data_IF_451441174308
#
_entry.id   IF_451441174308
#
_cell.length_a   1.000
_cell.length_b   1.000
_cell.length_c   1.000
_cell.angle_alpha   90.00
_cell.angle_beta   90.00
_cell.angle_gamma   90.00
#
_symmetry.space_group_name_H-M   'P 1'
#
loop_
_entity.id
_entity.type
_entity.pdbx_description
1 polymer ?
#
# COMPACT_ATOMS: atom_id res chain seq x y z
N UNK A 1 -9.56 -21.57 -12.26
CA UNK A 1 -9.88 -21.13 -11.23
C UNK A 1 -11.63 -21.41 -11.52
N UNK A 2 -12.41 -21.37 -10.54
CA UNK A 2 -13.64 -21.23 -10.62
C UNK A 2 -13.90 -19.74 -10.16
N UNK A 3 -15.27 -19.84 -10.33
CA UNK A 3 -15.88 -18.28 -10.24
C UNK A 3 -15.97 -17.76 -8.60
N UNK A 4 -16.49 -18.76 -7.88
CA UNK A 4 -16.02 -18.95 -6.42
C UNK A 4 -14.68 -18.67 -5.64
N UNK A 5 -14.21 -19.36 -6.63
CA UNK A 5 -12.23 -18.80 -5.78
C UNK A 5 -12.04 -17.51 -6.50
N UNK A 6 -11.81 -17.42 -7.14
CA UNK A 6 -12.26 -15.38 -7.95
C UNK A 6 -12.83 -14.86 -6.73
N UNK A 7 -14.28 -15.05 -6.22
CA UNK A 7 -14.35 -14.08 -5.45
C UNK A 7 -14.57 -14.24 -3.97
N UNK A 8 -13.69 -15.40 -3.48
CA UNK A 8 -12.69 -15.45 -2.15
C UNK A 8 -11.69 -14.85 -1.90
N UNK A 9 -10.99 -14.92 -3.39
CA UNK A 9 -9.41 -14.20 -3.43
C UNK A 9 -9.77 -12.59 -3.63
N UNK A 10 -10.75 -12.17 -4.03
CA UNK A 10 -11.09 -10.89 -4.61
C UNK A 10 -11.33 -10.19 -2.94
N UNK A 11 -12.07 -11.02 -1.98
CA UNK A 11 -12.71 -10.59 -1.04
C UNK A 11 -11.44 -10.46 0.16
N UNK A 12 -9.74 -11.71 0.23
CA UNK A 12 -9.21 -11.99 0.89
C UNK A 12 -8.57 -10.45 0.36
N UNK A 13 -8.11 -10.17 -0.38
CA UNK A 13 -6.88 -8.77 -1.13
C UNK A 13 -7.83 -7.59 -0.68
N UNK A 14 -9.13 -7.44 -0.89
CA UNK A 14 -10.09 -6.20 -0.52
C UNK A 14 -9.91 -5.91 1.02
N UNK A 15 -9.67 -7.50 2.21
CA UNK A 15 -9.72 -7.34 3.35
C UNK A 15 -8.51 -6.84 3.86
N UNK A 16 -6.89 -7.62 3.30
CA UNK A 16 -6.04 -7.64 3.69
C UNK A 16 -4.95 -6.25 2.76
N UNK A 17 -5.38 -5.19 2.17
CA UNK A 17 -4.76 -4.53 1.49
C UNK A 17 -4.58 -3.65 2.24
N UNK A 18 -5.52 -3.12 3.14
CA UNK A 18 -5.11 -1.95 3.89
C UNK A 18 -4.88 -1.94 5.10
N UNK A 19 -4.20 -3.21 5.52
CA UNK A 19 -4.15 -3.99 6.97
C UNK A 19 -2.48 -3.96 6.29
N UNK A 20 -1.31 -3.78 7.22
CA UNK A 20 -0.16 -4.05 7.28
C UNK A 20 0.33 -5.59 7.13
N UNK A 21 -0.11 -6.48 6.60
CA UNK A 21 -0.50 -8.18 6.98
C UNK A 21 -0.18 -8.46 5.54
N UNK A 22 0.53 -7.69 4.51
CA UNK A 22 1.07 -8.36 3.20
C UNK A 22 -0.24 -9.11 2.32
N UNK A 23 -1.20 -8.18 1.29
CA UNK A 23 -2.27 -9.15 0.68
C UNK A 23 -1.66 -9.69 -0.38
N UNK A 24 -0.42 -9.64 -0.80
CA UNK A 24 -0.22 -10.78 -1.98
C UNK A 24 0.21 -11.84 -1.30
N UNK A 25 0.95 -12.10 -0.23
CA UNK A 25 1.12 -13.15 0.60
C UNK A 25 -0.09 -14.17 1.31
N UNK A 26 -1.11 -13.73 1.90
CA UNK A 26 -2.78 -13.67 1.68
C UNK A 26 -3.23 -14.60 0.59
N UNK A 27 -2.95 -14.20 -0.59
CA UNK A 27 -3.66 -14.50 -1.71
C UNK A 27 -2.89 -16.00 -2.26
N UNK A 28 -1.62 -16.23 -2.00
CA UNK A 28 -0.65 -17.04 -2.37
C UNK A 28 -1.27 -18.54 -1.36
N UNK A 29 -1.32 -18.09 0.75
CA UNK A 29 -1.83 -18.68 1.52
C UNK A 29 -2.98 -19.34 1.20
N UNK A 30 -4.17 -18.44 1.12
CA UNK A 30 -5.28 -18.73 0.30
C UNK A 30 -5.08 -20.17 -0.37
N UNK A 31 -4.64 -19.82 -1.30
CA UNK A 31 -4.53 -20.29 -2.62
C UNK A 31 -3.93 -21.86 -2.41
N UNK A 32 -3.03 -21.85 -1.37
CA UNK A 32 -1.77 -23.03 -1.19
C UNK A 32 -3.42 -23.80 0.08
N UNK A 33 -3.45 -23.28 1.18
CA UNK A 33 -4.48 -23.97 1.80
C UNK A 33 -5.59 -24.79 1.18
N UNK A 34 -6.12 -23.98 0.16
CA UNK A 34 -7.18 -24.71 0.04
C UNK A 34 -6.92 -25.65 -1.39
N UNK A 35 -5.64 -26.05 -1.39
CA UNK A 35 -5.44 -26.58 -2.66
C UNK A 35 -5.41 -26.46 -4.05
N UNK A 36 -6.04 -24.93 -4.13
CA UNK A 36 -6.06 -23.95 -5.14
C UNK A 36 -4.74 -23.90 -6.07
N UNK A 37 -5.49 -23.70 -7.70
CA UNK A 37 -3.61 -23.38 -8.23
C UNK A 37 -3.67 -22.00 -8.39
N UNK A 38 -2.48 -21.88 -8.76
CA UNK A 38 -1.79 -20.18 -8.58
C UNK A 38 -2.63 -19.02 -9.51
N UNK A 39 -3.50 -18.05 -8.75
CA UNK A 39 -4.25 -16.88 -9.70
C UNK A 39 -3.20 -16.37 -10.55
N UNK A 40 -2.05 -16.42 -10.48
CA UNK A 40 -1.02 -15.73 -11.27
C UNK A 40 -1.50 -13.92 -11.49
N UNK A 41 -0.21 -13.27 -11.95
CA UNK A 41 0.18 -11.99 -11.96
C UNK A 41 -0.97 -11.37 -12.38
N UNK A 42 -1.36 -11.87 -13.21
CA UNK A 42 -2.55 -10.84 -14.23
C UNK A 42 -4.37 -10.72 -13.08
N UNK A 43 -4.01 -11.43 -12.46
CA UNK A 43 -5.40 -11.72 -11.23
C UNK A 43 -4.56 -11.05 -10.29
N UNK A 44 -3.46 -10.90 -9.54
CA UNK A 44 -3.06 -10.52 -8.70
C UNK A 44 -3.02 -9.06 -9.19
N UNK A 45 -2.72 -8.46 -10.04
CA UNK A 45 -2.61 -7.36 -10.82
C UNK A 45 -3.81 -6.54 -10.75
N UNK A 46 -5.09 -6.95 -11.03
CA UNK A 46 -6.63 -6.83 -11.43
C UNK A 46 -7.36 -6.51 -9.83
N UNK A 47 -6.89 -7.93 -8.58
CA UNK A 47 -7.77 -6.96 -7.41
C UNK A 47 -6.72 -5.54 -7.25
N UNK A 48 -5.68 -5.76 -7.39
CA UNK A 48 -4.88 -4.64 -6.67
C UNK A 48 -5.14 -3.52 -7.97
N UNK A 49 -6.00 -3.48 -8.85
CA UNK A 49 -6.32 -2.17 -9.60
C UNK A 49 -8.07 -1.87 -8.73
N UNK A 50 -8.78 -3.41 -7.95
CA UNK A 50 -9.68 -3.04 -7.80
C UNK A 50 -9.65 -2.61 -6.36
N UNK A 51 -8.63 -2.36 -5.51
CA UNK A 51 -8.47 -1.83 -3.93
C UNK A 51 -7.79 -0.14 -4.61
N UNK A 52 -7.03 -0.10 -5.39
CA UNK A 52 -6.37 1.58 -5.89
C UNK A 52 -8.14 1.93 -6.21
N UNK A 53 -8.72 1.35 -6.97
CA UNK A 53 -10.18 2.38 -7.45
C UNK A 53 -10.86 2.75 -6.08
N UNK A 54 -10.73 1.89 -5.13
CA UNK A 54 -11.69 1.74 -3.50
C UNK A 54 -10.71 2.96 -2.81
N UNK A 55 -9.65 2.82 -2.85
CA UNK A 55 -8.60 4.45 -2.57
C UNK A 55 -8.98 5.67 -3.15
N UNK A 56 -9.33 5.93 -4.58
CA UNK A 56 -9.19 6.77 -4.88
C UNK A 56 -10.71 6.90 -4.97
N UNK A 57 -11.69 6.73 -5.05
CA UNK A 57 -13.32 6.72 -4.26
C UNK A 57 -13.13 7.17 -2.93
N UNK A 58 -12.93 6.47 -2.41
CA UNK A 58 -12.77 7.14 -0.15
C UNK A 58 -11.83 8.40 -0.17
N UNK A 59 -10.89 8.75 -0.78
CA UNK A 59 -10.21 9.62 -1.00
C UNK A 59 -10.34 10.74 -1.94
N UNK A 60 -11.49 10.49 -2.94
CA UNK A 60 -11.65 11.78 -3.82
C UNK A 60 -12.02 13.13 -3.11
N UNK A 61 -12.36 13.38 -2.04
CA UNK A 61 -12.78 14.92 -1.70
C UNK A 61 -10.73 14.99 -1.70
N UNK A 62 -10.12 14.64 -1.31
CA UNK A 62 -8.94 14.92 -1.14
C UNK A 62 -7.88 15.13 -2.39
N UNK A 63 -8.35 14.63 -3.13
CA UNK A 63 -7.67 14.38 -4.48
C UNK A 63 -8.58 15.32 -5.24
N UNK A 64 -9.82 15.84 -5.46
CA UNK A 64 -10.24 17.31 -5.71
C UNK A 64 -9.38 18.12 -5.44
N UNK A 65 -9.61 18.19 -4.37
CA UNK A 65 -9.08 19.39 -3.90
C UNK A 65 -7.48 19.42 -4.06
N UNK A 66 -6.71 18.28 -3.98
CA UNK A 66 -5.31 18.66 -4.27
C UNK A 66 -5.16 19.20 -5.77
N UNK A 67 -5.86 18.65 -6.38
CA UNK A 67 -5.76 18.76 -8.24
C UNK A 67 -6.12 20.30 -8.54
N UNK A 68 -7.47 21.03 -7.73
CA UNK A 68 -7.87 22.57 -7.63
C UNK A 68 -6.87 22.83 -7.21
N UNK A 69 -6.71 22.57 -5.63
CA UNK A 69 -5.65 23.72 -5.47
C UNK A 69 -3.94 24.01 -5.89
N UNK A 70 -3.66 22.82 -6.75
CA UNK A 70 -2.28 22.97 -7.54
C UNK A 70 -1.51 24.17 -8.09
N UNK A 71 -2.85 24.70 -8.40
CA UNK A 71 -2.93 26.29 -9.40
C UNK A 71 -2.42 27.19 -8.54
N UNK A 72 -3.24 27.42 -7.34
CA UNK A 72 -3.68 28.32 -6.19
C UNK A 72 -3.14 28.31 -5.27
N UNK A 73 -2.04 26.91 -5.00
CA UNK A 73 -1.79 26.40 -3.65
C UNK A 73 -2.87 26.40 -2.49
N UNK A 74 -4.31 26.14 -2.75
CA UNK A 74 -4.64 26.14 -1.44
C UNK A 74 -4.27 24.97 -0.61
N UNK A 75 -5.35 25.03 0.65
CA UNK A 75 -5.11 23.80 1.73
C UNK A 75 -6.10 22.36 1.56
N UNK A 76 -5.51 21.46 1.27
CA UNK A 76 -5.81 19.82 1.23
C UNK A 76 -6.17 19.59 3.03
N UNK A 77 -7.14 18.96 3.19
CA UNK A 77 -7.67 18.58 4.21
C UNK A 77 -7.16 17.17 3.84
N UNK A 78 -6.15 16.75 5.07
CA UNK A 78 -5.10 15.47 5.37
C UNK A 78 -5.54 14.80 6.50
N UNK A 79 -6.58 14.51 7.41
CA UNK A 79 -6.73 14.13 8.61
C UNK A 79 -8.21 14.36 8.69
N UNK A 80 -8.93 13.70 9.28
CA UNK A 80 -10.33 13.83 10.07
C UNK A 80 -10.42 14.90 11.47
N UNK A 81 -9.00 15.82 11.44
CA UNK A 81 -8.93 16.37 12.71
C UNK A 81 -8.67 17.70 12.05
N UNK A 82 -8.97 18.12 11.18
CA UNK A 82 -9.17 19.07 10.27
C UNK A 82 -7.61 19.85 10.16
N UNK A 83 -6.30 18.56 10.27
CA UNK A 83 -4.56 19.24 9.93
C UNK A 83 -5.46 19.32 7.92
N UNK A 84 -4.38 20.28 8.01
CA UNK A 84 -4.51 20.93 6.38
C UNK A 84 -3.01 21.03 5.89
N UNK A 85 -2.84 20.85 4.55
CA UNK A 85 -1.16 20.71 3.77
C UNK A 85 -1.54 21.71 2.98
N UNK A 86 -0.51 22.79 2.38
CA UNK A 86 -0.83 23.40 0.71
C UNK A 86 -0.72 22.43 0.03
N UNK A 87 -1.88 22.44 -1.02
CA UNK A 87 -1.46 21.51 -2.04
C UNK A 87 -0.25 21.27 -2.85
N UNK A 88 0.76 21.96 -2.97
CA UNK A 88 1.61 21.69 -3.57
C UNK A 88 2.88 21.22 -2.72
N UNK A 89 2.63 21.32 -1.57
CA UNK A 89 3.35 20.66 -0.67
C UNK A 89 3.20 19.54 -0.36
N UNK A 90 2.21 18.97 -0.19
CA UNK A 90 1.27 17.61 -0.45
C UNK A 90 1.86 16.58 -1.74
N UNK A 91 1.81 17.51 -2.69
CA UNK A 91 2.31 16.62 -3.57
C UNK A 91 3.26 16.35 -4.09
N UNK A 92 4.44 17.09 -3.94
CA UNK A 92 5.85 16.93 -3.36
C UNK A 92 6.25 15.99 -2.65
N UNK A 93 5.12 15.77 -1.07
CA UNK A 93 5.49 14.85 -0.29
C UNK A 93 4.87 13.45 -1.13
N UNK A 94 4.06 13.15 -2.04
CA UNK A 94 3.87 12.26 -2.08
C UNK A 94 5.04 11.74 -3.57
N UNK A 95 5.31 12.59 -4.30
CA UNK A 95 6.24 12.48 -5.23
C UNK A 95 7.80 11.92 -4.55
N UNK A 96 7.87 12.43 -3.51
CA UNK A 96 9.12 12.49 -2.96
C UNK A 96 8.94 10.79 -2.49
N UNK A 97 7.83 10.38 -1.55
CA UNK A 97 7.74 9.75 -1.05
C UNK A 97 7.23 8.32 -1.99
N UNK A 98 7.32 8.38 -3.00
CA UNK A 98 7.04 7.18 -4.27
C UNK A 98 8.28 7.05 -4.85
N UNK A 99 9.27 8.00 -4.64
CA UNK A 99 10.59 7.43 -5.65
C UNK A 99 11.47 6.49 -5.26
N UNK A 100 11.47 6.13 -3.84
CA UNK A 100 12.24 4.98 -3.43
C UNK A 100 11.56 3.94 -3.65
N UNK A 101 10.32 3.45 -3.38
CA UNK A 101 9.41 2.65 -3.97
C UNK A 101 9.82 2.28 -5.37
N UNK A 102 9.69 3.51 -6.55
CA UNK A 102 10.08 2.82 -7.96
C UNK A 102 11.31 2.42 -7.88
N UNK A 103 12.50 3.08 -7.39
CA UNK A 103 13.65 2.94 -7.65
C UNK A 103 14.09 1.08 -7.33
N UNK A 104 13.70 0.81 -5.83
CA UNK A 104 13.93 -0.51 -5.36
C UNK A 104 12.42 -1.80 -6.51
N UNK A 105 11.33 -1.03 -7.14
CA UNK A 105 10.79 -1.81 -7.83
C UNK A 105 11.48 -2.01 -9.13
N UNK A 106 11.75 -0.95 -9.83
CA UNK A 106 12.81 -1.75 -11.22
C UNK A 106 13.95 -1.91 -10.86
N UNK A 107 14.83 -1.81 -9.51
CA UNK A 107 15.99 -2.52 -10.02
C UNK A 107 15.71 -4.04 -8.99
N UNK A 108 14.80 -4.10 -8.66
CA UNK A 108 14.42 -5.72 -7.71
C UNK A 108 13.23 -6.45 -8.55
N UNK A 109 12.41 -6.17 -9.51
CA UNK A 109 11.88 -6.72 -10.26
C UNK A 109 11.55 -8.14 -10.44
N UNK A 110 13.02 -8.90 -11.37
CA UNK A 110 13.13 -9.97 -11.90
C UNK A 110 13.62 -11.17 -10.77
N UNK A 111 13.64 -10.02 -9.23
CA UNK A 111 13.73 -11.01 -8.04
C UNK A 111 12.70 -11.60 -7.30
N UNK A 112 12.40 -10.00 -7.50
CA UNK A 112 10.79 -10.40 -6.43
C UNK A 112 9.63 -11.60 -7.00
N UNK A 113 9.43 -11.29 -8.23
CA UNK A 113 8.43 -12.44 -9.04
C UNK A 113 8.81 -13.84 -8.80
N UNK A 114 10.01 -14.26 -8.77
CA UNK A 114 10.05 -15.61 -8.98
C UNK A 114 10.74 -16.20 -7.21
N UNK A 115 10.92 -15.41 -6.39
CA UNK A 115 10.86 -15.52 -4.74
C UNK A 115 9.82 -15.84 -3.98
N UNK A 116 8.76 -15.02 -4.25
CA UNK A 116 7.39 -14.30 -3.59
C UNK A 116 6.59 -15.47 -3.65
N UNK A 117 6.55 -16.75 -4.62
CA UNK A 117 5.51 -17.68 -5.11
C UNK A 117 5.23 -18.79 -4.01
N UNK A 118 6.12 -18.87 -3.27
CA UNK A 118 6.27 -19.90 -2.10
C UNK A 118 5.59 -20.03 -0.74
N UNK A 119 4.96 -20.64 -0.35
CA UNK A 119 4.44 -20.24 0.90
C UNK A 119 5.67 -20.15 1.89
N UNK A 120 6.25 -20.90 1.96
CA UNK A 120 7.64 -20.86 2.68
C UNK A 120 8.43 -19.60 2.83
N UNK A 121 8.38 -19.10 1.60
CA UNK A 121 8.88 -17.55 1.60
C UNK A 121 8.06 -16.88 1.73
N UNK A 122 6.76 -17.17 1.73
CA UNK A 122 5.53 -15.43 2.34
C UNK A 122 5.39 -16.08 3.80
N UNK A 123 5.84 -16.89 4.27
CA UNK A 123 5.63 -17.30 5.81
C UNK A 123 6.73 -16.82 6.68
N UNK A 124 8.21 -16.71 5.94
CA UNK A 124 9.28 -15.87 6.70
C UNK A 124 8.60 -14.43 6.68
N UNK A 125 8.49 -13.69 5.26
CA UNK A 125 8.39 -12.24 4.97
C UNK A 125 7.04 -11.83 5.80
N UNK A 126 6.02 -12.50 6.17
CA UNK A 126 4.77 -12.30 7.09
C UNK A 126 5.48 -11.91 8.48
N UNK A 127 6.91 -13.53 8.94
CA UNK A 127 7.28 -12.81 10.47
C UNK A 127 8.28 -11.69 10.46
N UNK A 128 9.03 -11.69 9.36
CA UNK A 128 9.49 -10.24 9.22
C UNK A 128 8.81 -8.37 9.04
N UNK A 129 7.25 -8.94 8.67
CA UNK A 129 6.81 -7.63 8.44
C UNK A 129 6.44 -7.53 9.83
N UNK A 130 5.82 -8.41 10.73
CA UNK A 130 5.45 -8.58 11.72
C UNK A 130 6.34 -7.97 12.98
N UNK A 131 7.62 -8.91 12.61
CA UNK A 131 8.55 -8.48 13.73
C UNK A 131 8.97 -6.33 13.47
N UNK A 132 8.68 -5.91 11.92
CA UNK A 132 8.77 -4.47 12.15
C UNK A 132 8.04 -3.84 12.37
N UNK A 133 6.73 -4.37 12.41
CA UNK A 133 5.49 -3.35 12.95
C UNK A 133 5.73 -3.23 14.40
N UNK A 134 5.82 -4.32 15.26
CA UNK A 134 6.29 -4.74 16.75
C UNK A 134 6.95 -3.75 17.14
N UNK A 135 8.65 -3.58 16.04
CA UNK A 135 9.19 -2.67 16.25
C UNK A 135 9.13 -1.10 16.25
N UNK A 136 8.44 -0.96 15.33
CA UNK A 136 7.46 0.63 15.07
C UNK A 136 6.60 0.85 16.28
N UNK A 137 6.12 -0.02 16.85
CA UNK A 137 5.21 0.28 17.42
C UNK A 137 5.75 0.22 19.15
N UNK A 138 7.24 -0.39 18.91
CA UNK A 138 7.69 -0.42 20.57
C UNK A 138 8.64 1.14 20.70
N UNK A 139 9.38 1.73 19.34
CA UNK A 139 10.04 2.73 19.37
C UNK A 139 9.42 4.15 18.33
N UNK A 140 8.42 3.94 18.29
CA UNK A 140 7.98 4.89 17.68
C UNK A 140 7.00 6.07 18.00
N UNK A 141 7.44 7.17 18.15
CA UNK A 141 7.33 8.27 18.74
C UNK A 141 5.65 9.31 18.01
N UNK A 142 4.98 9.01 18.68
CA UNK A 142 3.19 9.29 18.45
C UNK A 142 3.08 10.53 18.70
N UNK A 143 4.40 11.55 18.37
CA UNK A 143 4.17 13.11 19.19
C UNK A 143 4.00 13.78 17.44
N UNK A 144 4.14 13.17 16.48
CA UNK A 144 4.16 13.77 15.10
C UNK A 144 2.82 13.21 14.04
N UNK A 145 2.39 14.69 13.93
CA UNK A 145 0.96 14.88 12.89
C UNK A 145 1.71 14.46 11.50
N UNK A 146 0.61 14.55 10.53
CA UNK A 146 1.12 14.35 8.39
C UNK A 146 1.17 15.97 8.49
N UNK A 147 1.09 16.99 8.93
CA UNK A 147 1.53 18.21 9.05
C UNK A 147 2.72 18.26 9.09
N UNK A 148 3.40 17.48 9.99
CA UNK A 148 4.52 17.68 10.48
C UNK A 148 5.86 16.79 9.66
N UNK A 149 5.39 16.32 8.68
CA UNK A 149 5.79 15.42 7.71
C UNK A 149 6.81 16.42 7.23
N UNK A 150 8.22 16.25 6.62
CA UNK A 150 9.03 16.74 5.81
C UNK A 150 9.67 15.97 4.61
N UNK A 151 10.08 16.29 3.21
CA UNK A 151 10.44 15.95 2.42
C UNK A 151 11.56 14.39 2.79
N UNK A 152 12.17 14.45 3.99
CA UNK A 152 12.68 13.49 4.45
C UNK A 152 12.45 12.62 5.19
N UNK A 153 11.42 12.91 6.02
CA UNK A 153 10.32 11.52 6.38
C UNK A 153 9.60 10.85 5.04
N UNK A 154 9.02 11.92 4.47
CA UNK A 154 9.02 11.26 3.12
C UNK A 154 9.33 10.14 2.08
N UNK A 155 10.60 10.79 1.89
CA UNK A 155 11.37 9.60 1.41
C UNK A 155 12.25 8.76 2.34
N UNK A 156 12.27 8.39 3.58
CA UNK A 156 11.95 7.26 4.21
C UNK A 156 11.03 6.22 4.34
N UNK A 157 10.00 6.99 4.30
CA UNK A 157 8.21 6.23 3.96
C UNK A 157 8.24 5.57 2.60
N UNK A 158 8.73 6.00 1.64
CA UNK A 158 8.94 5.71 0.60
C UNK A 158 9.98 4.83 0.12
#
# INVERSE_FOLDING_TARGET
MSFIQVIVLAVVQGVTEFLPISSSGHLILASWLFDWPDQGIVFDAAVHVGTLVAVVIYFRRQWMQLISGLASDQPVEVDDSGATLKARTLAILIIVGTIPLVIGGLLAKDSVEAIFRTPETVGWLLIVTAIALVAGELFGKRARRLDDIGKYEAWIIG
#
